data_IF_981176766300
#
_entry.id   IF_981176766300
#
_cell.length_a   1.000
_cell.length_b   1.000
_cell.length_c   1.000
_cell.angle_alpha   90.00
_cell.angle_beta   90.00
_cell.angle_gamma   90.00
#
_symmetry.space_group_name_H-M   'P 1'
#
loop_
_entity.id
_entity.type
_entity.pdbx_description
1 polymer ?
#
# COMPACT_ATOMS: atom_id res chain seq x y z
N UNK A 1 6.37 -3.35 -12.66
CA UNK A 1 7.24 -2.58 -11.87
C UNK A 1 8.62 -3.20 -11.20
N UNK A 2 9.40 -2.29 -11.46
CA UNK A 2 10.64 -2.74 -10.73
C UNK A 2 10.64 -2.75 -9.03
N UNK A 3 9.66 -2.84 -8.35
CA UNK A 3 9.54 -2.74 -6.72
C UNK A 3 9.89 -4.29 -5.68
N UNK A 4 10.63 -3.85 -4.87
CA UNK A 4 11.07 -4.94 -3.96
C UNK A 4 9.84 -5.10 -2.98
N UNK A 5 9.29 -6.67 -3.06
CA UNK A 5 8.09 -6.56 -2.25
C UNK A 5 8.64 -7.21 -0.81
N UNK A 6 9.63 -7.88 -0.52
CA UNK A 6 10.34 -7.62 0.54
C UNK A 6 10.72 -6.45 1.51
N UNK A 7 11.24 -5.40 1.09
CA UNK A 7 11.25 -3.89 1.65
C UNK A 7 10.01 -3.53 1.71
N UNK A 8 8.64 -3.43 0.36
CA UNK A 8 7.74 -3.17 0.59
C UNK A 8 6.96 -3.36 1.98
N UNK A 9 7.24 -4.96 2.36
CA UNK A 9 6.67 -5.31 3.24
C UNK A 9 6.83 -4.53 4.20
N UNK A 10 8.45 -4.39 4.87
CA UNK A 10 8.85 -3.74 6.05
C UNK A 10 8.60 -2.25 5.97
N UNK A 11 8.39 -1.34 5.16
CA UNK A 11 8.18 -0.26 5.39
C UNK A 11 6.55 0.29 5.27
N UNK A 12 5.84 -0.75 5.04
CA UNK A 12 4.36 -0.86 4.99
C UNK A 12 4.06 -0.77 6.24
N UNK A 13 5.11 -2.26 7.00
CA UNK A 13 4.60 -1.99 8.78
C UNK A 13 5.23 -1.39 9.48
N UNK A 14 5.82 -0.43 8.91
CA UNK A 14 6.61 0.78 9.63
C UNK A 14 5.62 1.97 9.69
N UNK A 15 5.38 2.19 8.32
CA UNK A 15 4.72 3.35 8.10
C UNK A 15 3.22 3.67 7.58
N UNK A 16 2.36 2.39 7.59
CA UNK A 16 1.08 2.17 7.06
C UNK A 16 0.53 1.39 7.94
N UNK A 17 1.03 0.68 8.84
CA UNK A 17 -0.21 -0.04 9.84
C UNK A 17 -0.90 1.04 10.47
N UNK A 18 -0.37 0.93 11.34
CA UNK A 18 -0.89 2.35 13.16
C UNK A 18 -1.69 2.57 12.44
N UNK A 19 -1.73 3.73 11.36
CA UNK A 19 -3.31 4.34 10.71
C UNK A 19 -4.47 3.04 10.50
N UNK A 20 -4.21 2.48 9.69
CA UNK A 20 -4.89 0.92 9.41
C UNK A 20 -5.23 0.24 10.52
N UNK A 21 -4.63 0.04 11.37
CA UNK A 21 -5.29 -1.18 12.46
C UNK A 21 -6.33 0.00 13.17
N UNK A 22 -5.41 1.31 13.28
CA UNK A 22 -6.37 2.42 14.10
C UNK A 22 -8.03 2.39 13.61
N UNK A 23 -8.04 2.55 12.28
CA UNK A 23 -9.02 2.61 11.41
C UNK A 23 -10.45 1.44 10.95
N UNK A 24 -9.47 0.18 10.80
CA UNK A 24 -10.26 -1.13 10.62
C UNK A 24 -10.10 -2.31 11.40
N UNK A 25 -8.82 -1.79 12.75
CA UNK A 25 -9.08 -3.08 13.76
C UNK A 25 -7.79 -4.32 13.29
N UNK A 26 -7.90 -5.09 13.84
CA UNK A 26 -7.23 -6.03 13.55
C UNK A 26 -5.65 -5.69 13.18
N UNK A 27 -5.34 -6.42 12.25
CA UNK A 27 -3.92 -6.38 11.80
C UNK A 27 -4.20 -4.86 10.55
N UNK A 28 -5.31 -4.11 10.32
CA UNK A 28 -5.30 -2.72 9.72
C UNK A 28 -5.47 -3.34 7.78
N UNK A 29 -5.59 -4.89 7.60
CA UNK A 29 -5.63 -5.26 6.35
C UNK A 29 -7.42 -4.88 6.00
N UNK A 30 -8.21 -4.89 6.54
CA UNK A 30 -9.19 -4.47 6.18
C UNK A 30 -9.54 -3.05 5.06
N UNK A 31 -8.79 -2.20 5.43
CA UNK A 31 -8.58 -1.42 4.20
C UNK A 31 -8.04 -2.00 2.53
N UNK A 32 -7.65 -2.88 2.59
CA UNK A 32 -7.14 -3.36 1.02
C UNK A 32 -8.55 -4.69 0.85
N UNK A 33 -9.30 -5.24 1.56
CA UNK A 33 -9.28 -6.39 1.59
C UNK A 33 -11.44 -5.87 1.04
N UNK A 34 -11.75 -4.80 1.47
CA UNK A 34 -13.13 -4.32 1.80
C UNK A 34 -13.75 -3.98 0.38
N UNK A 35 -15.13 -4.63 0.41
CA UNK A 35 -15.86 -5.09 -1.08
C UNK A 35 -16.96 -3.60 -0.74
N UNK A 36 -17.27 -2.84 -1.76
CA UNK A 36 -16.37 -2.50 -2.97
C UNK A 36 -15.13 -2.58 -2.81
N UNK A 37 -14.21 -2.79 -3.56
CA UNK A 37 -12.62 -2.11 -3.44
C UNK A 37 -12.48 -1.04 -4.14
N UNK A 38 -12.13 0.48 -3.34
CA UNK A 38 -12.28 1.45 -3.94
C UNK A 38 -11.20 1.81 -5.15
N UNK A 39 -9.86 0.86 -4.84
CA UNK A 39 -8.38 0.58 -5.85
C UNK A 39 -8.64 -0.35 -6.75
N UNK A 40 -8.84 -0.20 -7.97
CA UNK A 40 -8.96 -1.12 -9.20
C UNK A 40 -8.39 -0.83 -10.13
N UNK A 41 -6.97 -0.47 -9.88
CA UNK A 41 -5.95 -0.65 -11.16
C UNK A 41 -4.44 -0.72 -9.94
N UNK A 42 -3.65 -1.19 -11.11
CA UNK A 42 -1.64 -0.96 -10.18
C UNK A 42 -1.43 1.07 -9.95
N UNK A 43 -2.35 1.50 -11.61
CA UNK A 43 -1.92 3.44 -11.20
C UNK A 43 -3.11 3.90 -10.25
N UNK A 44 -3.70 3.38 -9.96
CA UNK A 44 -4.73 3.74 -8.91
C UNK A 44 -4.53 3.50 -7.48
N UNK A 45 -3.34 2.22 -7.38
CA UNK A 45 -2.92 1.36 -5.64
C UNK A 45 -1.31 2.59 -5.77
N UNK A 46 -0.62 3.00 -6.78
CA UNK A 46 0.72 4.08 -6.63
C UNK A 46 -0.31 5.49 -6.01
N UNK A 47 -1.24 6.10 -6.97
CA UNK A 47 -1.47 7.21 -6.37
C UNK A 47 -2.01 7.27 -5.30
N UNK A 48 -2.82 6.03 -4.69
CA UNK A 48 -3.55 5.86 -3.45
C UNK A 48 -2.08 5.51 -2.07
N UNK A 49 -1.04 5.09 -2.62
CA UNK A 49 0.16 5.22 -1.64
C UNK A 49 0.64 6.52 -1.44
N UNK A 50 0.75 7.26 -2.58
CA UNK A 50 1.47 8.38 -2.33
C UNK A 50 0.76 9.28 -1.70
N UNK A 51 -0.67 9.53 -2.00
CA UNK A 51 -1.41 10.08 -1.07
C UNK A 51 -1.64 9.39 0.17
N UNK A 52 -1.46 8.35 0.69
CA UNK A 52 -0.99 8.19 2.33
C UNK A 52 0.33 8.75 2.86
N UNK A 53 1.14 8.46 2.03
CA UNK A 53 2.94 8.98 2.27
C UNK A 53 2.23 10.19 2.53
N UNK A 54 1.51 11.32 1.93
CA UNK A 54 1.58 12.47 1.58
C UNK A 54 0.79 12.79 3.22
N UNK A 55 -0.39 12.53 3.46
CA UNK A 55 -1.50 12.15 4.58
C UNK A 55 -0.82 12.45 5.78
N UNK A 56 -0.01 11.06 6.45
CA UNK A 56 0.57 10.63 7.13
C UNK A 56 2.21 11.21 7.75
N UNK A 57 2.75 12.06 6.35
CA UNK A 57 3.89 12.64 6.56
C UNK A 57 5.05 11.18 6.26
N UNK A 58 5.18 10.45 5.79
CA UNK A 58 6.02 9.28 5.72
C UNK A 58 7.09 9.40 5.39
N UNK A 59 7.52 10.79 4.52
CA UNK A 59 8.90 10.86 4.12
C UNK A 59 9.21 9.96 2.88
N UNK A 60 8.64 8.85 2.88
CA UNK A 60 8.90 7.72 1.63
C UNK A 60 9.09 8.46 -0.21
N UNK A 61 10.43 8.17 -0.48
CA UNK A 61 10.76 8.34 -1.87
C UNK A 61 9.92 7.63 -2.70
N UNK A 62 10.67 8.44 -3.69
CA UNK A 62 9.62 7.34 -5.32
C UNK A 62 9.78 5.50 -5.09
N UNK A 63 10.87 5.04 -4.77
CA UNK A 63 11.33 4.11 -5.09
C UNK A 63 11.12 3.19 -3.66
N UNK A 64 10.72 3.78 -2.62
CA UNK A 64 9.91 3.34 -1.75
C UNK A 64 8.16 3.02 -1.66
N UNK A 65 7.70 3.97 -2.39
CA UNK A 65 6.53 3.77 -2.95
C UNK A 65 5.75 2.83 -3.71
N UNK A 66 7.10 2.47 -4.59
CA UNK A 66 6.88 1.20 -5.73
C UNK A 66 7.01 0.20 -4.84
N UNK A 67 8.18 -0.18 -3.68
CA UNK A 67 7.92 -1.26 -3.22
C UNK A 67 6.98 -1.68 -2.46
N UNK A 68 6.59 -0.62 -1.61
CA UNK A 68 5.14 -0.75 -1.02
C UNK A 68 3.88 -1.13 -1.65
N UNK A 69 4.05 -0.61 -2.84
CA UNK A 69 3.18 -0.64 -4.02
C UNK A 69 3.43 -2.03 -4.78
N UNK A 70 4.20 -3.01 -5.00
CA UNK A 70 4.70 -4.09 -5.43
C UNK A 70 3.95 -5.25 -4.00
N UNK A 71 4.60 -5.01 -3.00
CA UNK A 71 3.73 -5.72 -1.81
C UNK A 71 2.21 -5.70 -2.00
N UNK A 72 1.93 -4.69 -2.00
CA UNK A 72 0.42 -4.50 -1.85
C UNK A 72 -0.51 -5.07 -2.68
N UNK A 73 0.33 -4.98 -4.08
CA UNK A 73 -0.10 -5.63 -5.16
C UNK A 73 -0.05 -7.38 -5.01
N UNK A 74 1.19 -8.02 -4.78
CA UNK A 74 1.11 -9.04 -4.36
C UNK A 74 0.63 -9.84 -3.87
N UNK A 75 0.47 -9.10 -2.13
CA UNK A 75 -0.16 -9.89 -1.08
C UNK A 75 -1.86 -9.79 -1.26
N UNK A 76 -2.60 -8.83 -1.58
CA UNK A 76 -3.94 -8.42 -1.69
C UNK A 76 -4.77 -7.96 -3.36
N UNK A 77 -3.73 -7.04 -3.85
CA UNK A 77 -4.13 -6.82 -5.19
C UNK A 77 -4.71 -7.29 -6.58
N UNK A 78 -3.17 -8.28 -7.13
CA UNK A 78 -3.09 -9.29 -8.18
C UNK A 78 -3.85 -8.31 -8.98
N UNK A 79 -3.48 -7.24 -9.58
CA UNK A 79 -3.46 -6.26 -10.72
C UNK A 79 -1.91 -6.48 -11.84
N UNK A 80 -2.52 -6.65 -13.33
CA UNK A 80 -2.05 -6.46 -13.80
C UNK A 80 -0.93 -5.12 -14.16
N UNK A 81 0.58 -5.22 -14.48
CA UNK A 81 1.35 -4.80 -14.65
C UNK A 81 2.14 -4.19 -15.43
N UNK A 82 1.40 -3.93 -16.83
CA UNK A 82 1.80 -3.68 -18.15
C UNK A 82 1.71 -1.78 -18.06
#
# INVERSE_FOLDING_TARGET
>A
MPGDPENGQALHQARCTVCHETQFGGDGSGIYERSPRRVQSIEGLMKKVAFCNRQTRAGLNEHEVEDIVAYLNEVFYRFPMD
#
